data_IF_791953806324
#
_entry.id   IF_791953806324
#
_cell.length_a   1.000
_cell.length_b   1.000
_cell.length_c   1.000
_cell.angle_alpha   90.00
_cell.angle_beta   90.00
_cell.angle_gamma   90.00
#
_symmetry.space_group_name_H-M   'P 1'
#
loop_
_entity.id
_entity.type
_entity.pdbx_description
1 polymer ?
#
# COMPACT_ATOMS: atom_id res chain seq x y z
N UNK A 1 6.30 -26.58 -10.90
CA UNK A 1 5.64 -25.40 -10.14
C UNK A 1 4.85 -24.46 -11.32
N UNK A 2 3.72 -24.20 -11.20
CA UNK A 2 3.15 -23.07 -12.69
C UNK A 2 3.11 -21.84 -11.39
N UNK A 3 3.96 -20.77 -12.32
CA UNK A 3 3.14 -19.37 -11.86
C UNK A 3 2.78 -18.76 -12.70
N UNK A 4 1.29 -18.18 -11.72
CA UNK A 4 0.25 -17.42 -12.83
C UNK A 4 0.80 -15.99 -12.11
N UNK A 5 0.96 -15.12 -13.08
CA UNK A 5 1.03 -13.72 -13.09
C UNK A 5 -0.68 -13.12 -13.09
N UNK A 6 -1.13 -12.70 -12.12
CA UNK A 6 -2.60 -12.09 -12.23
C UNK A 6 -3.13 -11.89 -11.14
N UNK A 7 -4.45 -11.68 -10.53
CA UNK A 7 -5.06 -11.49 -9.33
C UNK A 7 -6.38 -12.27 -9.39
N UNK A 8 -6.56 -13.11 -8.03
CA UNK A 8 -7.39 -14.02 -8.02
C UNK A 8 -8.54 -13.07 -7.59
N UNK A 9 -9.71 -12.93 -8.50
CA UNK A 9 -10.82 -12.61 -8.50
C UNK A 9 -11.95 -12.80 -7.90
N UNK A 10 -11.83 -13.98 -7.41
CA UNK A 10 -12.60 -15.10 -6.40
C UNK A 10 -12.33 -16.64 -6.46
N UNK A 11 -12.66 -16.86 -4.94
CA UNK A 11 -12.35 -18.41 -4.47
C UNK A 11 -13.68 -19.13 -4.06
N UNK A 12 -13.97 -20.48 -5.28
CA UNK A 12 -14.91 -20.81 -4.83
C UNK A 12 -14.57 -22.20 -3.97
N UNK A 13 -14.90 -22.29 -2.72
CA UNK A 13 -14.71 -23.40 -1.79
C UNK A 13 -15.20 -24.96 -1.87
N UNK A 14 -16.50 -24.50 -2.45
CA UNK A 14 -17.37 -26.11 -2.65
C UNK A 14 -16.91 -26.93 -4.04
N UNK A 15 -16.92 -25.96 -5.03
CA UNK A 15 -16.23 -26.19 -6.21
C UNK A 15 -14.93 -26.31 -6.29
N UNK A 16 -14.08 -26.13 -5.59
CA UNK A 16 -12.26 -25.83 -4.78
C UNK A 16 -11.97 -25.14 -6.51
N UNK A 17 -12.60 -24.16 -6.56
CA UNK A 17 -11.96 -23.46 -7.93
C UNK A 17 -11.33 -22.30 -7.41
N UNK A 18 -10.58 -21.26 -8.21
CA UNK A 18 -10.03 -20.13 -8.44
C UNK A 18 -9.90 -18.87 -9.45
N UNK A 19 -10.94 -18.33 -9.79
CA UNK A 19 -11.09 -17.47 -10.83
C UNK A 19 -9.94 -16.54 -11.34
N UNK A 20 -8.97 -16.47 -12.01
CA UNK A 20 -8.11 -15.36 -12.01
C UNK A 20 -8.08 -14.66 -13.21
N UNK A 21 -7.84 -13.08 -13.14
CA UNK A 21 -7.41 -12.40 -14.19
C UNK A 21 -6.07 -12.38 -14.43
N UNK A 22 -5.33 -12.89 -15.50
CA UNK A 22 -4.39 -12.78 -16.24
C UNK A 22 -3.14 -11.50 -16.59
N UNK A 23 -2.81 -10.93 -16.32
CA UNK A 23 -2.26 -9.68 -16.31
C UNK A 23 -2.14 -9.30 -17.56
N UNK A 24 -1.89 -10.20 -18.71
CA UNK A 24 -1.67 -9.51 -20.44
C UNK A 24 -2.92 -10.15 -21.01
N UNK A 25 -4.14 -11.05 -20.35
CA UNK A 25 -5.20 -11.69 -20.76
C UNK A 25 -6.61 -11.12 -20.71
N UNK A 26 -7.26 -10.54 -21.80
CA UNK A 26 -8.44 -10.34 -21.97
C UNK A 26 -9.74 -11.09 -20.89
N UNK A 27 -9.08 -12.36 -21.25
CA UNK A 27 -10.11 -13.45 -20.51
C UNK A 27 -9.52 -14.10 -18.99
N UNK A 28 -10.55 -14.61 -18.45
CA UNK A 28 -10.31 -15.14 -16.96
C UNK A 28 -10.12 -16.19 -17.24
N UNK A 29 -9.54 -16.79 -16.46
CA UNK A 29 -9.32 -18.55 -16.12
C UNK A 29 -9.48 -18.56 -14.75
N UNK A 30 -10.13 -20.46 -14.68
CA UNK A 30 -10.30 -21.30 -13.49
C UNK A 30 -9.23 -22.03 -13.53
N UNK A 31 -8.59 -22.02 -12.45
CA UNK A 31 -7.92 -23.58 -11.54
C UNK A 31 -8.59 -24.01 -10.52
N UNK A 32 -8.42 -25.34 -10.96
CA UNK A 32 -9.01 -26.41 -9.79
C UNK A 32 -7.70 -26.41 -8.74
N UNK A 33 -8.17 -26.94 -7.50
CA UNK A 33 -7.30 -27.03 -6.41
C UNK A 33 -7.65 -28.33 -5.24
N UNK A 34 -7.02 -28.76 -4.65
CA UNK A 34 -7.33 -29.55 -3.59
C UNK A 34 -7.17 -28.96 -2.59
N UNK A 35 -6.22 -28.66 -2.29
CA UNK A 35 -5.86 -27.59 -1.08
C UNK A 35 -5.80 -25.96 -1.06
N UNK A 36 -6.41 -25.10 -0.98
CA UNK A 36 -5.81 -23.53 -0.95
C UNK A 36 -5.07 -22.65 0.35
N UNK A 37 -3.94 -22.21 0.29
CA UNK A 37 -3.64 -21.79 0.93
C UNK A 37 -3.37 -19.80 0.10
N UNK A 38 -4.46 -19.05 1.06
CA UNK A 38 -4.21 -17.91 1.16
C UNK A 38 -3.67 -16.79 1.36
N UNK A 39 -2.58 -16.24 1.06
CA UNK A 39 -1.21 -15.42 1.48
C UNK A 39 -1.26 -14.24 0.99
N UNK A 40 -2.45 -13.63 0.72
CA UNK A 40 -2.64 -12.79 -0.55
C UNK A 40 -2.27 -10.69 0.93
N UNK A 41 -1.78 -11.08 1.54
CA UNK A 41 -1.78 -10.16 2.57
C UNK A 41 -2.70 -9.34 3.45
N UNK A 42 -2.81 -7.98 3.65
CA UNK A 42 -3.83 -6.71 3.60
C UNK A 42 -3.80 -5.79 3.15
N UNK A 43 -4.33 -4.48 3.61
CA UNK A 43 -4.48 -3.19 3.07
C UNK A 43 -4.55 -2.55 4.73
N UNK A 44 -3.98 -0.84 4.73
CA UNK A 44 -4.09 -0.36 5.63
C UNK A 44 -4.35 0.96 6.11
N UNK A 45 -5.48 1.51 4.90
CA UNK A 45 -6.36 2.63 4.46
C UNK A 45 -7.44 2.38 5.39
N UNK A 46 -7.76 2.64 6.52
CA UNK A 46 -9.19 2.60 7.06
C UNK A 46 -10.25 3.46 6.59
N UNK A 47 -9.62 4.89 5.61
CA UNK A 47 -10.55 5.83 4.84
C UNK A 47 -10.86 5.62 3.68
N UNK A 48 -10.20 4.63 2.83
CA UNK A 48 -10.50 4.68 1.85
C UNK A 48 -10.75 3.03 1.21
N UNK A 49 -12.24 2.99 0.51
CA UNK A 49 -13.11 2.44 0.07
C UNK A 49 -12.10 1.06 0.04
N UNK A 50 -11.13 0.96 -0.79
CA UNK A 50 -9.81 -0.29 -1.35
C UNK A 50 -8.76 -0.63 -0.24
N UNK A 51 -9.12 -0.08 0.71
CA UNK A 51 -7.50 0.17 1.79
C UNK A 51 -6.47 0.78 1.32
N UNK A 52 -6.59 1.40 0.64
CA UNK A 52 -5.19 2.65 -0.07
C UNK A 52 -4.83 3.53 0.82
N UNK A 53 -3.16 3.09 0.26
CA UNK A 53 -2.31 3.94 1.48
C UNK A 53 -0.95 4.06 0.51
N UNK A 54 0.06 4.71 1.17
CA UNK A 54 0.92 5.14 0.69
C UNK A 54 2.13 3.88 0.66
N UNK A 55 1.75 3.12 1.43
CA UNK A 55 1.97 1.75 1.91
C UNK A 55 2.41 0.72 1.43
N UNK A 56 1.23 0.46 0.40
CA UNK A 56 1.03 -0.63 -0.45
C UNK A 56 0.49 -0.27 -1.79
N UNK A 57 0.94 -1.10 -2.64
CA UNK A 57 0.66 -0.30 -4.35
C UNK A 57 -0.77 -0.98 -4.48
N UNK A 58 -1.83 -0.06 -5.51
CA UNK A 58 -3.15 -0.16 -5.77
C UNK A 58 -2.71 -1.60 -7.16
N UNK A 59 -2.84 -2.86 -6.46
CA UNK A 59 -2.88 -4.30 -7.09
C UNK A 59 -4.10 -4.77 -7.80
N UNK A 60 -5.10 -4.11 -7.27
CA UNK A 60 -6.37 -5.29 -7.84
C UNK A 60 -6.94 -3.59 -9.00
N UNK A 61 -7.09 -4.41 -10.22
CA UNK A 61 -7.76 -4.21 -11.90
C UNK A 61 -8.90 -3.16 -10.87
N UNK A 62 -9.94 -3.86 -10.72
CA UNK A 62 -11.02 -3.39 -9.88
C UNK A 62 -11.15 -1.85 -8.88
N UNK A 63 -9.78 -1.91 -8.50
CA UNK A 63 -9.29 -0.55 -7.63
C UNK A 63 -9.07 0.40 -8.35
N UNK A 64 -8.60 0.32 -8.95
CA UNK A 64 -7.19 1.06 -10.16
C UNK A 64 -8.13 2.36 -10.28
N UNK A 65 -9.37 2.70 -11.04
CA UNK A 65 -10.10 3.23 -11.80
C UNK A 65 -10.53 4.57 -9.92
N UNK A 66 -10.93 4.01 -9.02
CA UNK A 66 -11.36 4.45 -7.81
C UNK A 66 -9.94 4.95 -6.58
N UNK A 67 -8.63 4.83 -7.20
CA UNK A 67 -7.69 5.06 -6.39
C UNK A 67 -7.08 6.05 -6.37
N UNK A 68 -6.93 6.79 -5.16
CA UNK A 68 -6.13 8.35 -5.38
C UNK A 68 -4.82 8.71 -6.91
N UNK A 69 -4.89 7.34 -7.00
CA UNK A 69 -3.39 7.97 -8.25
C UNK A 69 -4.02 6.53 -9.00
N UNK A 70 -5.00 6.92 -9.76
CA UNK A 70 -5.83 6.50 -10.70
C UNK A 70 -5.29 6.14 -12.50
N UNK A 71 -4.55 7.36 -12.15
CA UNK A 71 -3.09 7.07 -13.53
C UNK A 71 -1.84 6.73 -13.22
N UNK A 72 -1.88 6.08 -12.94
CA UNK A 72 -0.57 5.24 -11.78
C UNK A 72 -1.00 3.58 -11.95
N UNK A 73 -0.66 2.92 -12.91
CA UNK A 73 -1.08 1.37 -13.03
C UNK A 73 0.12 0.88 -11.88
N UNK A 74 0.06 0.99 -10.60
CA UNK A 74 0.71 0.15 -9.45
C UNK A 74 1.23 -1.84 -9.55
N UNK A 75 -0.03 -2.25 -11.08
CA UNK A 75 0.71 -3.42 -10.87
C UNK A 75 1.63 -3.48 -11.77
N UNK A 76 2.17 -3.02 -12.35
CA UNK A 76 3.50 -2.82 -13.34
C UNK A 76 4.85 -2.04 -12.53
N UNK A 77 5.87 -2.58 -11.79
CA UNK A 77 7.30 -2.02 -11.75
C UNK A 77 7.20 -0.71 -11.60
N UNK A 78 7.24 0.06 -13.06
CA UNK A 78 7.33 0.96 -13.50
C UNK A 78 6.19 1.95 -13.09
N UNK A 79 4.81 1.44 -12.84
CA UNK A 79 4.01 2.34 -11.71
C UNK A 79 4.45 2.52 -10.86
N UNK A 80 4.92 1.86 -9.67
CA UNK A 80 5.14 2.08 -8.63
C UNK A 80 6.50 3.07 -8.21
N UNK A 81 7.34 2.84 -9.74
CA UNK A 81 8.58 3.72 -9.53
C UNK A 81 7.71 5.21 -9.97
N UNK A 82 7.11 5.32 -10.81
CA UNK A 82 6.38 6.84 -11.06
C UNK A 82 6.06 7.49 -9.81
N UNK A 83 5.66 6.73 -8.81
CA UNK A 83 4.40 6.91 -7.81
C UNK A 83 5.33 7.69 -7.18
N UNK A 84 6.22 6.60 -6.22
CA UNK A 84 7.07 7.17 -5.69
C UNK A 84 8.07 8.61 -5.98
N UNK A 85 8.03 8.65 -7.28
CA UNK A 85 8.51 9.83 -7.95
C UNK A 85 7.78 11.27 -7.51
N UNK A 86 6.69 11.06 -8.20
CA UNK A 86 5.48 11.80 -7.54
C UNK A 86 5.37 12.27 -6.17
N UNK A 87 5.24 11.39 -5.10
CA UNK A 87 5.61 11.29 -3.45
C UNK A 87 6.92 12.10 -3.40
N UNK A 88 7.95 11.93 -3.77
CA UNK A 88 9.31 12.52 -3.55
C UNK A 88 9.02 13.99 -3.94
N UNK A 89 8.06 14.22 -5.38
CA UNK A 89 8.20 15.50 -5.97
C UNK A 89 7.49 16.57 -4.89
N UNK A 90 6.52 16.12 -4.78
CA UNK A 90 5.45 16.71 -3.26
C UNK A 90 6.02 16.72 -2.05
N UNK A 91 6.89 16.48 -1.80
CA UNK A 91 7.47 16.21 -0.56
C UNK A 91 8.62 17.44 -0.47
N UNK A 92 9.30 17.32 -1.60
CA UNK A 92 10.36 17.91 -1.53
C UNK A 92 9.77 19.42 -1.98
N UNK A 93 9.07 19.94 -2.47
CA UNK A 93 7.86 20.97 -2.73
C UNK A 93 7.36 21.75 -1.38
N UNK A 94 6.78 21.11 -0.50
CA UNK A 94 6.16 21.40 0.44
C UNK A 94 7.84 21.39 1.41
N UNK A 95 9.18 21.06 1.63
CA UNK A 95 10.27 21.31 1.93
C UNK A 95 10.48 22.35 1.60
N UNK A 96 10.42 23.02 -0.07
CA UNK A 96 10.95 24.10 -0.13
C UNK A 96 10.31 25.20 0.21
N UNK A 97 8.79 24.75 0.42
CA UNK A 97 7.86 25.87 1.47
C UNK A 97 8.19 25.91 3.23
N UNK A 98 8.75 25.21 3.73
CA UNK A 98 9.02 25.06 4.98
C UNK A 98 7.69 24.18 5.39
N UNK A 99 6.83 23.98 4.52
CA UNK A 99 5.27 23.22 5.11
C UNK A 99 5.58 22.40 6.88
N UNK A 100 4.36 22.86 6.85
CA UNK A 100 3.91 21.76 8.13
C UNK A 100 3.25 20.26 7.45
N UNK A 101 3.60 19.21 8.29
CA UNK A 101 3.01 17.51 8.00
C UNK A 101 2.84 17.16 9.23
N UNK A 102 1.92 16.60 9.12
CA UNK A 102 1.09 15.66 10.72
C UNK A 102 1.12 14.25 10.24
N UNK A 103 2.07 13.77 10.48
CA UNK A 103 2.03 11.78 10.55
C UNK A 103 0.68 11.45 11.68
N UNK A 104 0.07 10.81 11.06
CA UNK A 104 -1.02 10.55 11.99
C UNK A 104 -1.16 8.83 12.51
N UNK A 105 -0.62 8.28 13.50
CA UNK A 105 -0.20 7.15 13.67
C UNK A 105 1.24 7.17 13.98
N UNK A 106 2.01 6.57 15.47
CA UNK A 106 3.31 6.86 15.68
C UNK A 106 3.51 5.60 16.62
N UNK A 107 2.66 4.25 15.57
CA UNK A 107 3.24 2.65 15.88
C UNK A 107 4.08 2.69 14.53
N UNK A 108 5.06 1.58 14.25
CA UNK A 108 6.15 0.96 13.84
C UNK A 108 6.26 2.13 12.33
N UNK A 109 5.38 2.15 11.44
CA UNK A 109 5.61 2.63 10.12
C UNK A 109 5.58 4.38 9.87
N UNK A 110 4.41 4.85 10.79
CA UNK A 110 4.57 6.41 11.27
C UNK A 110 5.93 6.64 11.61
N UNK A 111 6.54 6.45 12.67
CA UNK A 111 7.65 6.42 13.53
C UNK A 111 8.61 6.39 12.34
N UNK A 112 9.01 5.33 11.31
CA UNK A 112 9.73 5.16 10.39
C UNK A 112 9.77 6.65 9.85
N UNK A 113 8.45 6.33 9.24
CA UNK A 113 8.35 7.46 8.25
C UNK A 113 8.47 8.84 8.76
N UNK A 114 8.06 9.22 9.65
CA UNK A 114 8.52 10.73 10.55
C UNK A 114 9.70 11.19 10.70
N UNK A 115 10.55 9.86 10.54
CA UNK A 115 12.64 10.06 11.02
C UNK A 115 13.03 10.39 9.16
N UNK A 116 12.32 9.55 8.44
CA UNK A 116 12.76 9.65 6.97
C UNK A 116 12.47 11.00 6.81
N UNK A 117 11.21 11.27 6.75
CA UNK A 117 11.19 12.75 6.57
C UNK A 117 11.78 13.82 7.04
N UNK A 118 12.39 13.50 8.30
CA UNK A 118 13.29 14.60 9.20
C UNK A 118 14.58 14.61 8.64
N UNK A 119 15.06 13.14 7.97
CA UNK A 119 16.04 12.96 7.58
C UNK A 119 16.71 13.39 5.87
N UNK A 120 15.46 13.10 5.27
CA UNK A 120 15.80 13.61 3.86
C UNK A 120 15.08 15.04 3.69
N UNK A 121 14.04 15.85 4.21
CA UNK A 121 13.57 16.90 3.88
C UNK A 121 13.78 17.84 5.33
N UNK A 122 14.80 17.69 6.21
CA UNK A 122 15.19 19.07 7.11
C UNK A 122 14.64 20.22 7.35
N UNK A 123 13.68 20.96 6.57
CA UNK A 123 12.91 21.97 6.66
C UNK A 123 11.49 22.18 6.58
N UNK A 124 10.97 19.95 6.96
CA UNK A 124 9.43 20.16 6.53
C UNK A 124 9.20 20.47 8.39
N UNK A 125 8.19 20.87 8.94
CA UNK A 125 7.99 21.32 10.33
C UNK A 125 6.93 19.87 10.87
N UNK A 126 7.70 18.56 11.04
CA UNK A 126 6.92 17.91 11.31
C UNK A 126 5.72 17.63 12.98
N UNK A 127 4.86 16.95 12.60
CA UNK A 127 4.21 16.27 13.94
C UNK A 127 3.67 15.32 13.64
N UNK A 128 4.07 14.25 14.77
CA UNK A 128 3.06 12.93 15.16
C UNK A 128 1.92 12.72 15.72
N UNK A 129 0.94 12.32 15.63
CA UNK A 129 0.30 11.89 16.64
C UNK A 129 -0.39 10.51 16.47
N UNK A 130 -0.98 10.18 17.88
CA UNK A 130 -1.41 8.80 18.41
C UNK A 130 -2.67 8.84 19.36
N UNK A 131 -3.42 7.72 18.86
CA UNK A 131 -4.36 7.25 20.09
C UNK A 131 -3.93 7.23 20.90
N UNK A 132 -2.89 6.36 21.58
CA UNK A 132 -2.43 5.35 21.98
C UNK A 132 -1.34 6.66 23.04
N UNK A 133 -0.97 6.47 24.18
CA UNK A 133 -0.49 7.28 25.36
C UNK A 133 1.20 7.32 25.30
N UNK A 134 1.46 6.59 24.37
CA UNK A 134 3.02 6.49 24.44
C UNK A 134 3.33 5.78 22.29
N UNK A 135 4.29 6.08 21.76
CA UNK A 135 4.69 5.65 20.86
C UNK A 135 5.03 4.10 20.24
N UNK A 136 5.00 3.33 19.20
CA UNK A 136 5.81 2.28 19.51
C UNK A 136 5.16 1.14 20.75
N UNK A 137 4.01 1.95 20.99
CA UNK A 137 3.58 0.42 21.97
C UNK A 137 3.36 -0.92 22.35
N UNK A 138 3.78 -1.93 20.90
CA UNK A 138 4.00 -3.03 20.93
C UNK A 138 5.87 -3.10 21.58
N UNK A 139 6.82 -2.27 21.52
CA UNK A 139 8.08 -2.37 22.19
C UNK A 139 8.12 -1.85 23.48
N UNK A 140 8.67 -2.67 24.49
CA UNK A 140 9.13 -2.40 25.70
C UNK A 140 9.47 -0.56 25.65
N UNK A 141 9.08 -0.22 26.97
CA UNK A 141 9.85 0.90 27.46
C UNK A 141 11.16 1.32 27.16
N UNK A 142 11.99 0.00 27.04
CA UNK A 142 13.59 0.40 27.24
C UNK A 142 14.09 0.45 25.73
N UNK A 143 13.63 -0.08 24.63
CA UNK A 143 13.45 0.03 23.72
C UNK A 143 14.39 0.94 22.88
#
# INVERSE_FOLDING_TARGET
CKLIWGEVTKLDGPERTATIKPMFSQNEMVVDFDYCIIAAGCNFGPFHKWGESLWFPTIHNAARPEGSWSHIDERFLEGRRRHILEEYTKLKTLEQGEKSVLVVGAGFIGVEWVTELNHFFPKLKLTIIDFLPLPLGPLPPSA
#
